data_IF_020030618713
#
_entry.id   IF_020030618713
#
_cell.length_a   1.000
_cell.length_b   1.000
_cell.length_c   1.000
_cell.angle_alpha   90.00
_cell.angle_beta   90.00
_cell.angle_gamma   90.00
#
_symmetry.space_group_name_H-M   'P 1'
#
loop_
_entity.id
_entity.type
_entity.pdbx_description
1 polymer ?
#
# COMPACT_ATOMS: atom_id res chain seq x y z
N UNK A 1 -15.49 -21.62 -1.44
CA UNK A 1 -15.15 -20.58 -0.55
C UNK A 1 -16.53 -20.04 -1.01
N UNK A 2 -17.58 -19.78 0.24
CA UNK A 2 -19.09 -19.75 0.62
C UNK A 2 -19.30 -17.92 -0.48
N UNK A 3 -20.32 -18.48 -0.69
CA UNK A 3 -20.90 -16.87 -1.15
C UNK A 3 -20.99 -15.82 0.18
N UNK A 4 -21.07 -15.85 0.96
CA UNK A 4 -21.72 -15.37 1.87
C UNK A 4 -19.94 -14.51 2.70
N UNK A 5 -18.77 -15.37 2.13
CA UNK A 5 -17.25 -15.05 2.67
C UNK A 5 -17.07 -14.13 1.94
N UNK A 6 -17.05 -14.31 0.19
CA UNK A 6 -16.66 -13.41 -0.37
C UNK A 6 -17.41 -12.17 -0.79
N UNK A 7 -18.46 -11.69 0.01
CA UNK A 7 -19.55 -10.85 0.17
C UNK A 7 -18.94 -10.17 1.56
N UNK A 8 -18.34 -10.76 2.42
CA UNK A 8 -18.10 -10.32 3.77
C UNK A 8 -16.88 -9.66 3.72
N UNK A 9 -15.88 -10.16 2.85
CA UNK A 9 -14.30 -9.54 2.24
C UNK A 9 -14.68 -8.34 1.15
N UNK A 10 -15.60 -8.58 0.45
CA UNK A 10 -16.26 -7.08 -0.45
C UNK A 10 -16.59 -6.11 -0.02
N UNK A 11 -17.58 -6.35 1.34
CA UNK A 11 -17.84 -5.12 2.26
C UNK A 11 -16.91 -4.39 3.09
N UNK A 12 -15.62 -5.17 3.82
CA UNK A 12 -14.73 -5.11 4.35
C UNK A 12 -13.52 -3.90 3.56
N UNK A 13 -13.31 -4.37 2.51
CA UNK A 13 -12.49 -3.60 1.42
C UNK A 13 -12.64 -2.36 1.35
N UNK A 14 -14.80 -2.55 1.06
CA UNK A 14 -15.25 -1.08 0.85
C UNK A 14 -15.17 0.08 1.53
N UNK A 15 -15.19 -0.62 2.95
CA UNK A 15 -15.04 -0.03 3.94
C UNK A 15 -13.71 1.17 4.24
N UNK A 16 -12.66 -0.23 4.14
CA UNK A 16 -11.37 0.02 4.29
C UNK A 16 -11.12 1.24 3.33
N UNK A 17 -11.64 0.97 2.14
CA UNK A 17 -11.31 2.38 1.17
C UNK A 17 -11.67 3.58 1.21
N UNK A 18 -12.95 3.45 2.07
CA UNK A 18 -13.90 5.08 2.29
C UNK A 18 -12.99 5.37 3.79
N UNK A 19 -12.08 4.49 4.32
CA UNK A 19 -11.55 4.72 5.55
C UNK A 19 -10.25 5.74 5.42
N UNK A 20 -9.51 5.16 3.74
CA UNK A 20 -8.04 5.49 3.48
C UNK A 20 -8.44 6.96 2.64
N UNK A 21 -9.40 7.15 2.15
CA UNK A 21 -10.11 8.10 1.15
C UNK A 21 -9.74 9.46 2.08
N UNK A 22 -10.32 9.25 3.10
CA UNK A 22 -10.43 10.29 4.41
C UNK A 22 -9.30 10.51 5.27
N UNK A 23 -7.87 9.81 4.30
CA UNK A 23 -6.93 9.80 5.53
C UNK A 23 -6.40 11.06 5.19
N UNK A 24 -5.75 11.86 5.84
CA UNK A 24 -4.84 13.29 5.32
C UNK A 24 -3.10 13.00 4.82
N UNK A 25 -3.10 13.77 3.31
CA UNK A 25 -2.24 13.58 2.91
C UNK A 25 -0.94 13.12 3.22
N UNK A 26 -0.04 13.41 4.44
CA UNK A 26 0.48 13.59 5.16
C UNK A 26 0.76 11.41 5.70
N UNK A 27 -0.39 11.47 6.51
CA UNK A 27 -0.40 10.06 6.22
C UNK A 27 -0.34 9.16 5.83
N UNK A 28 -1.17 9.34 4.12
CA UNK A 28 -1.06 8.58 2.51
C UNK A 28 0.68 8.42 2.24
N UNK A 29 1.13 9.38 2.51
CA UNK A 29 2.41 9.70 1.96
C UNK A 29 3.54 8.79 3.06
N UNK A 30 3.07 8.59 4.46
CA UNK A 30 3.73 7.74 5.29
C UNK A 30 3.80 6.73 5.36
N UNK A 31 2.27 5.89 5.09
CA UNK A 31 1.77 4.53 4.68
C UNK A 31 2.23 4.33 3.26
N UNK A 32 2.98 5.02 2.21
CA UNK A 32 3.02 4.79 0.91
C UNK A 32 5.07 4.29 1.28
N UNK A 33 5.79 5.48 1.69
CA UNK A 33 6.99 5.26 2.36
C UNK A 33 7.41 3.69 3.41
N UNK A 34 6.07 3.42 3.79
CA UNK A 34 6.42 2.65 4.64
C UNK A 34 6.29 1.44 3.88
N UNK A 35 5.31 1.07 2.64
CA UNK A 35 4.97 -0.09 1.91
C UNK A 35 6.27 -0.01 0.84
N UNK A 36 6.87 1.20 0.55
CA UNK A 36 8.16 1.15 -0.34
C UNK A 36 9.38 0.30 0.42
N UNK A 37 9.55 0.92 1.57
CA UNK A 37 10.18 -0.18 2.35
C UNK A 37 10.37 -1.36 2.73
N UNK A 38 9.05 -2.12 2.75
CA UNK A 38 9.00 -3.32 2.80
C UNK A 38 9.19 -4.10 1.25
N UNK A 39 8.69 -3.32 0.44
CA UNK A 39 8.56 -4.13 -1.02
C UNK A 39 10.19 -4.15 -1.46
N UNK A 40 11.05 -2.80 -1.24
CA UNK A 40 12.47 -2.32 -1.56
C UNK A 40 13.06 -3.96 -2.07
N UNK A 41 13.32 -4.69 -0.48
CA UNK A 41 14.29 -5.97 -0.52
C UNK A 41 13.28 -6.44 -1.71
N UNK A 42 12.00 -6.84 -1.86
CA UNK A 42 11.70 -8.20 -2.69
C UNK A 42 11.67 -7.95 -4.33
N UNK A 43 11.57 -6.47 -4.55
CA UNK A 43 11.55 -6.27 -5.83
C UNK A 43 13.15 -5.96 -6.08
N UNK A 44 14.10 -5.57 -5.41
CA UNK A 44 15.45 -5.91 -5.65
C UNK A 44 16.17 -7.42 -6.01
N UNK A 45 15.11 -8.38 -5.83
CA UNK A 45 15.48 -9.61 -5.48
C UNK A 45 15.50 -10.08 -7.37
N UNK A 46 14.06 -9.74 -7.42
CA UNK A 46 13.65 -9.86 -8.96
C UNK A 46 14.69 -9.34 -10.37
N UNK A 47 15.03 -8.18 -9.90
CA UNK A 47 15.18 -6.94 -11.21
C UNK A 47 15.90 -6.06 -10.61
N UNK A 48 16.71 -5.43 -11.44
CA UNK A 48 17.39 -4.41 -11.29
C UNK A 48 16.27 -2.90 -11.00
N UNK A 49 16.37 -1.91 -10.30
CA UNK A 49 15.58 -0.65 -9.77
C UNK A 49 15.25 0.00 -10.60
N UNK A 50 14.19 0.60 -10.90
CA UNK A 50 13.94 1.67 -11.96
C UNK A 50 14.22 2.76 -11.20
N UNK A 51 14.61 4.05 -11.43
CA UNK A 51 15.66 5.34 -10.72
C UNK A 51 13.98 5.52 -10.12
N UNK A 52 12.63 5.46 -10.23
CA UNK A 52 11.92 6.21 -9.40
C UNK A 52 11.16 4.86 -8.41
N UNK A 53 11.93 3.70 -8.20
CA UNK A 53 11.32 2.85 -7.61
C UNK A 53 12.83 3.16 -5.92
N UNK A 54 13.32 3.38 -6.11
CA UNK A 54 14.33 3.61 -5.78
C UNK A 54 13.81 4.48 -4.14
N UNK A 55 14.01 4.10 -2.81
CA UNK A 55 13.88 4.96 -1.60
C UNK A 55 13.98 6.48 -2.26
N UNK A 56 12.52 7.28 -1.62
CA UNK A 56 12.72 8.73 -1.75
C UNK A 56 13.44 9.15 -0.30
N UNK A 57 14.33 10.02 -0.58
CA UNK A 57 15.05 10.59 0.81
C UNK A 57 14.05 11.76 1.28
N UNK A 58 12.97 11.73 1.57
CA UNK A 58 11.65 12.47 2.17
C UNK A 58 11.09 12.13 3.62
N UNK A 59 11.24 13.01 4.64
CA UNK A 59 10.18 12.89 5.41
C UNK A 59 9.21 13.23 5.20
N UNK A 60 7.65 12.43 5.65
CA UNK A 60 6.17 12.86 5.86
C UNK A 60 5.67 14.12 6.30
#
# INVERSE_FOLDING_TARGET
MSSEFNERIYQSKKKWHQEQAQLPIKEKMRQLLELQKQDLPLLAKHRPLKWWEKPWDIEP
#
